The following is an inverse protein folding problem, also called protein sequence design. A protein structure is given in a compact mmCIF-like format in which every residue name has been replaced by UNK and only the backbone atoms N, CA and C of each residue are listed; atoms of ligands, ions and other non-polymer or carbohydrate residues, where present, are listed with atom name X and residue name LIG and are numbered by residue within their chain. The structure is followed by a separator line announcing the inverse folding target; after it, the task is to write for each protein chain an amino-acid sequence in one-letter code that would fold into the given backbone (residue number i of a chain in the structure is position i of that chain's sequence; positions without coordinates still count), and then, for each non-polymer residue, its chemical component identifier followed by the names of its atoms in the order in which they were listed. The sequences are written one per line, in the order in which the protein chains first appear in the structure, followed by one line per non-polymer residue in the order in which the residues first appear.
data_IF_244734765450
#
_entry.id   IF_244734765450
#
_cell.length_a   1.000
_cell.length_b   1.000
_cell.length_c   1.000
_cell.angle_alpha   90.00
_cell.angle_beta   90.00
_cell.angle_gamma   90.00
#
_symmetry.space_group_name_H-M   'P 1'
#
loop_
_entity.id
_entity.type
_entity.pdbx_description
1 polymer ?
#
# COMPACT_ATOMS: atom_id res chain seq x y z
N UNK A 1 -2.76 -18.03 -19.72
CA UNK A 1 -1.41 -17.33 -20.08
C UNK A 1 -0.98 -16.94 -19.18
N UNK A 2 0.56 -17.00 -18.74
CA UNK A 2 1.31 -16.06 -17.98
C UNK A 2 1.10 -14.82 -18.16
N UNK A 3 0.90 -13.90 -17.07
CA UNK A 3 0.99 -12.14 -17.46
C UNK A 3 1.91 -11.90 -18.18
N UNK A 4 2.27 -11.29 -19.41
CA UNK A 4 3.51 -10.98 -20.35
C UNK A 4 3.90 -9.64 -19.45
N UNK A 5 5.59 -9.90 -19.30
CA UNK A 5 6.13 -9.61 -18.37
C UNK A 5 6.41 -7.91 -18.53
N UNK A 6 5.16 -7.13 -19.30
CA UNK A 6 5.34 -5.84 -19.41
C UNK A 6 3.44 -5.47 -18.43
N UNK A 7 2.79 -6.23 -18.28
CA UNK A 7 1.43 -6.42 -17.59
C UNK A 7 2.01 -6.75 -16.03
N UNK A 8 3.07 -7.38 -15.73
CA UNK A 8 3.61 -7.59 -14.50
C UNK A 8 4.61 -6.26 -13.73
N UNK A 9 5.24 -5.95 -14.69
CA UNK A 9 5.89 -4.81 -14.26
C UNK A 9 5.29 -3.77 -14.11
N UNK A 10 4.33 -3.12 -14.88
CA UNK A 10 3.45 -2.44 -14.46
C UNK A 10 2.32 -2.33 -13.39
N UNK A 11 1.71 -3.54 -12.86
CA UNK A 11 1.34 -3.69 -11.84
C UNK A 11 2.39 -3.16 -10.52
N UNK A 12 3.56 -3.94 -10.86
CA UNK A 12 4.32 -3.43 -9.68
C UNK A 12 4.30 -2.37 -9.41
N UNK A 13 4.52 -1.30 -10.47
CA UNK A 13 5.05 -0.31 -10.57
C UNK A 13 3.61 0.91 -9.89
N UNK A 14 2.46 0.60 -10.69
CA UNK A 14 1.20 1.01 -9.93
C UNK A 14 1.03 0.47 -8.47
N UNK A 15 1.63 -0.48 -8.06
CA UNK A 15 2.14 -1.24 -6.40
C UNK A 15 2.56 0.08 -5.66
N UNK A 16 4.03 0.17 -6.29
CA UNK A 16 5.24 1.21 -5.77
C UNK A 16 4.16 2.13 -5.72
N UNK A 17 3.61 2.86 -6.22
CA UNK A 17 3.28 4.51 -6.62
C UNK A 17 2.21 4.59 -5.32
N UNK A 18 1.22 3.37 -5.34
CA UNK A 18 -0.14 3.67 -4.63
C UNK A 18 0.96 3.65 -2.71
N UNK A 19 1.70 2.76 -2.83
CA UNK A 19 2.54 2.56 -2.10
C UNK A 19 3.01 4.06 -0.89
N UNK A 20 3.65 4.65 -1.68
CA UNK A 20 4.53 6.21 -1.86
C UNK A 20 3.49 7.29 -1.51
N UNK A 21 2.18 7.59 -2.06
CA UNK A 21 1.16 7.83 -2.12
C UNK A 21 0.41 7.67 -0.81
N UNK A 22 0.34 7.05 -0.01
CA UNK A 22 -0.76 6.24 0.85
C UNK A 22 0.75 6.60 2.32
N UNK A 23 2.03 6.01 1.85
CA UNK A 23 2.93 6.39 3.14
C UNK A 23 3.32 7.88 3.56
N UNK A 24 3.62 8.87 2.18
CA UNK A 24 3.82 9.94 2.42
C UNK A 24 2.26 10.37 3.62
N UNK A 25 1.10 10.27 3.25
CA UNK A 25 0.64 10.76 3.91
C UNK A 25 0.18 10.46 5.49
N UNK A 26 0.16 8.63 5.38
CA UNK A 26 0.96 8.83 7.19
C UNK A 26 1.90 9.41 7.50
N UNK A 27 2.68 9.79 6.96
CA UNK A 27 3.81 11.02 7.62
C UNK A 27 3.12 11.77 7.90
N UNK A 28 3.02 12.95 6.89
CA UNK A 28 1.80 14.01 7.07
C UNK A 28 1.23 14.10 8.41
N UNK A 29 0.21 13.04 8.58
CA UNK A 29 -1.03 13.06 9.68
C UNK A 29 0.37 12.75 11.67
N UNK A 30 1.49 13.06 10.81
CA UNK A 30 2.23 13.09 12.81
C UNK A 30 1.72 11.82 13.32
N UNK A 31 1.11 10.87 13.07
CA UNK A 31 0.76 9.98 13.94
C UNK A 31 1.63 9.02 14.57
N UNK A 32 1.90 9.12 16.16
CA UNK A 32 2.60 8.34 16.98
C UNK A 32 2.11 7.44 17.13
N UNK A 33 2.93 6.10 16.23
CA UNK A 33 2.17 4.68 15.74
C UNK A 33 3.16 4.12 16.61
N UNK A 34 2.89 3.09 17.63
CA UNK A 34 3.34 1.78 18.50
C UNK A 34 4.13 1.27 17.31
N UNK A 35 5.63 1.05 17.18
CA UNK A 35 6.47 0.31 16.48
C UNK A 35 7.01 0.86 15.30
N UNK A 36 7.72 0.35 14.61
CA UNK A 36 9.24 0.57 13.88
C UNK A 36 8.82 1.26 12.60
N UNK A 37 9.32 1.58 12.25
CA UNK A 37 8.89 2.37 10.73
C UNK A 37 8.84 1.26 9.44
N UNK A 38 9.83 0.52 9.98
CA UNK A 38 10.08 -0.72 9.12
C UNK A 38 8.95 -1.78 8.85
N UNK A 39 8.69 -2.20 10.58
CA UNK A 39 7.22 -3.03 10.15
C UNK A 39 5.69 -2.10 9.54
N UNK A 40 6.08 -0.53 9.63
CA UNK A 40 4.63 0.02 9.16
C UNK A 40 4.83 -0.47 7.53
N UNK A 41 5.86 -0.03 7.13
CA UNK A 41 5.80 0.07 5.78
C UNK A 41 5.50 -1.68 5.09
N UNK A 42 5.94 -2.31 6.00
CA UNK A 42 5.95 -3.59 5.85
C UNK A 42 4.25 -4.34 5.49
N UNK A 43 3.70 -3.31 6.19
CA UNK A 43 2.50 -3.65 6.76
C UNK A 43 1.60 -3.40 5.61
N UNK A 44 1.98 -1.91 5.53
CA UNK A 44 1.47 -1.30 4.37
C UNK A 44 1.58 -1.84 2.95
N UNK A 45 2.72 -2.45 2.59
CA UNK A 45 3.03 -2.86 1.22
C UNK A 45 2.25 -4.15 1.65
N UNK A 46 1.77 -5.24 2.16
CA UNK A 46 1.02 -5.88 2.56
C UNK A 46 -0.22 -5.44 2.01
N UNK A 47 -1.04 -4.83 2.92
CA UNK A 47 -1.95 -4.15 2.18
C UNK A 47 -2.23 -3.76 0.60
N UNK A 48 -1.24 -2.88 0.78
CA UNK A 48 -1.46 -2.51 -0.77
C UNK A 48 -1.30 -3.77 -1.94
N UNK A 49 -0.25 -4.72 -1.78
CA UNK A 49 -0.59 -5.91 -2.23
C UNK A 49 -1.74 -6.91 -2.17
N UNK A 50 -2.67 -6.50 -1.21
CA UNK A 50 -4.02 -7.36 -1.27
C UNK A 50 -5.06 -6.48 -2.11
N UNK A 51 -4.99 -5.32 -2.29
CA UNK A 51 -5.96 -4.43 -2.65
C UNK A 51 -5.45 -4.94 -4.16
N UNK A 52 -4.26 -4.37 -4.99
CA UNK A 52 -4.04 -4.60 -6.28
C UNK A 52 -4.18 -6.34 -6.63
N UNK A 53 -4.13 -6.99 -5.89
CA UNK A 53 -4.58 -8.30 -6.31
C UNK A 53 -5.67 -8.84 -5.90
N UNK A 54 -6.98 -7.93 -5.45
CA UNK A 54 -8.26 -8.18 -5.34
C UNK A 54 -9.11 -7.56 -6.32
N UNK A 55 -8.59 -6.06 -6.38
CA UNK A 55 -9.04 -5.16 -7.42
C UNK A 55 -8.50 -4.68 -8.36
N UNK A 56 -8.16 -5.23 -9.00
CA UNK A 56 -6.72 -4.33 -10.49
C UNK A 56 -7.96 -3.30 -11.13
N UNK A 57 -6.96 -2.53 -11.45
CA UNK A 57 -7.66 -1.55 -12.00
C UNK A 57 -7.58 0.07 -10.88
N UNK A 58 -7.99 -0.58 -9.91
CA UNK A 58 -8.71 0.63 -8.84
C UNK A 58 -7.75 1.55 -8.55
N UNK A 59 -8.24 2.92 -8.03
CA UNK A 59 -6.72 3.57 -6.93
C UNK A 59 -6.78 2.64 -5.45
N UNK A 60 -6.04 2.17 -5.32
CA UNK A 60 -5.51 0.98 -4.02
C UNK A 60 -5.49 2.18 -3.04
N UNK A 61 -4.95 3.40 -3.28
CA UNK A 61 -3.76 4.69 -2.54
C UNK A 61 -4.76 4.38 -0.82
N UNK A 62 -5.78 5.09 -1.92
CA UNK A 62 -6.94 5.50 -0.62
C UNK A 62 -7.29 4.55 -0.16
N UNK A 63 -7.45 3.13 -0.12
CA UNK A 63 -8.26 1.86 0.15
C UNK A 63 -7.33 1.52 1.32
N UNK A 64 -6.08 1.27 0.96
CA UNK A 64 -4.68 1.23 1.99
C UNK A 64 -4.58 2.08 2.74
N UNK A 65 -4.58 2.89 2.96
CA UNK A 65 -4.88 4.16 3.77
C UNK A 65 -5.65 3.79 5.00
N UNK A 66 -7.00 3.92 3.99
CA UNK A 66 -8.17 3.24 5.11
C UNK A 66 -7.84 2.23 5.59
N UNK A 67 -7.51 1.26 5.31
CA UNK A 67 -7.05 -0.03 6.03
C UNK A 67 -5.86 -0.57 6.68
N UNK A 68 -4.65 0.75 6.21
CA UNK A 68 -3.68 0.59 7.95
C UNK A 68 -4.53 1.14 8.82
N UNK A 69 -4.91 2.28 8.72
CA UNK A 69 -5.35 2.80 9.87
C UNK A 69 -6.46 2.17 10.91
N UNK A 70 -7.33 1.46 10.39
CA UNK A 70 -8.06 0.41 11.05
C UNK A 70 -7.50 -0.89 11.80
N UNK A 71 -6.26 -1.03 11.22
CA UNK A 71 -5.45 -2.42 10.97
C UNK A 71 -4.10 -1.84 12.40
N UNK A 72 -3.83 -1.00 11.98
CA UNK A 72 -2.01 -0.52 12.90
C UNK A 72 -2.89 0.61 14.06
N UNK A 73 -2.67 -0.26 15.08
CA UNK A 73 -3.03 0.95 16.38
C UNK A 73 -2.42 1.77 16.63
N UNK A 74 -3.14 2.99 16.71
CA UNK A 74 -2.49 3.96 17.56
C UNK A 74 -1.93 4.12 18.57
#
# INVERSE_FOLDING_TARGET
MPPSGIAYRLEIAEARAAFDVAWSQIESHGLIIMGTEASRKEWLARIVQGLFKARPGQDVARLALRQFFATVPM
#
